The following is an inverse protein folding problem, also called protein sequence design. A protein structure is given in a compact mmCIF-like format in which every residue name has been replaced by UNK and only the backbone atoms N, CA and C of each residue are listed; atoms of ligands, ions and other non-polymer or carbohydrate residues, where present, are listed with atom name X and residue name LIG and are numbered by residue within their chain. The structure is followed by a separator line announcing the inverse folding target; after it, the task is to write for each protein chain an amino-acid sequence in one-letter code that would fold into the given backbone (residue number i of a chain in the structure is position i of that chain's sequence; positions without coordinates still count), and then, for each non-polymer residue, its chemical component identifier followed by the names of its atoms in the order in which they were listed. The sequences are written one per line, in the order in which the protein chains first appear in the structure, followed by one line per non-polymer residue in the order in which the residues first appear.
data_IF_663755912371
#
_entry.id   IF_663755912371
#
_cell.length_a   1.000
_cell.length_b   1.000
_cell.length_c   1.000
_cell.angle_alpha   90.00
_cell.angle_beta   90.00
_cell.angle_gamma   90.00
#
_symmetry.space_group_name_H-M   'P 1'
#
loop_
_entity.id
_entity.type
_entity.pdbx_description
1 polymer ?
#
# COMPACT_ATOMS: atom_id res chain seq x y z
N UNK A 1 0.08 3.07 8.83
CA UNK A 1 -1.20 3.17 8.25
C UNK A 1 -2.00 2.18 8.31
N UNK A 2 -3.56 2.56 8.39
CA UNK A 2 -4.43 1.98 9.27
C UNK A 2 -5.71 1.87 8.24
N UNK A 3 -5.89 0.79 7.98
CA UNK A 3 -7.38 0.89 7.01
C UNK A 3 -7.77 1.67 6.15
N UNK A 4 -8.68 2.30 5.71
CA UNK A 4 -8.50 3.82 4.87
C UNK A 4 -7.24 4.75 4.27
N UNK A 5 -6.22 4.57 5.19
CA UNK A 5 -5.09 4.82 4.73
C UNK A 5 -4.36 4.22 3.55
N UNK A 6 -4.62 2.91 3.20
CA UNK A 6 -4.36 2.47 2.09
C UNK A 6 -4.90 2.86 1.05
N UNK A 7 -5.87 3.64 1.05
CA UNK A 7 -6.28 4.35 -0.66
C UNK A 7 -5.84 5.79 -0.80
N UNK A 8 -4.83 6.10 -0.18
CA UNK A 8 -3.90 7.18 -0.26
C UNK A 8 -2.52 6.52 -0.50
N UNK A 9 -1.74 6.50 -1.71
CA UNK A 9 -0.46 5.87 -2.21
C UNK A 9 0.65 6.74 -1.49
N UNK A 10 0.12 8.10 -1.07
CA UNK A 10 1.32 9.08 -0.05
C UNK A 10 1.68 8.05 1.04
N UNK A 11 0.44 7.31 1.92
CA UNK A 11 0.59 6.85 3.21
C UNK A 11 1.88 5.90 3.50
N UNK A 12 1.12 5.00 2.26
CA UNK A 12 2.78 3.93 1.95
C UNK A 12 4.11 4.83 1.62
N UNK A 13 3.70 5.47 0.88
CA UNK A 13 5.23 6.50 0.43
C UNK A 13 6.34 6.88 1.55
N UNK A 14 5.11 7.56 2.31
CA UNK A 14 5.63 8.46 3.41
C UNK A 14 6.49 7.07 4.32
N UNK A 15 5.75 5.93 4.63
CA UNK A 15 6.32 4.75 5.49
C UNK A 15 7.94 4.79 4.99
N UNK A 16 7.76 4.22 3.55
CA UNK A 16 8.96 3.84 2.38
C UNK A 16 9.98 4.78 3.15
N UNK A 17 9.85 6.31 3.20
CA UNK A 17 11.00 6.87 2.78
C UNK A 17 11.04 7.17 4.11
N UNK A 18 10.58 7.04 5.59
CA UNK A 18 11.06 6.82 6.77
C UNK A 18 11.47 5.37 7.15
N UNK A 19 12.16 4.56 6.11
CA UNK A 19 12.92 3.05 6.39
C UNK A 19 12.27 2.24 6.25
N UNK A 20 10.58 2.00 6.08
CA UNK A 20 9.75 0.92 6.76
C UNK A 20 10.06 -0.08 5.40
N UNK A 21 10.39 -1.30 5.88
CA UNK A 21 10.83 -2.71 5.28
C UNK A 21 9.71 -3.50 5.06
N UNK A 22 8.72 -3.35 5.89
CA UNK A 22 7.70 -4.08 5.69
C UNK A 22 6.49 -3.17 6.61
N UNK A 23 5.37 -3.16 5.78
CA UNK A 23 4.21 -2.31 6.39
C UNK A 23 3.15 -3.57 6.46
N UNK A 24 2.52 -3.11 8.07
CA UNK A 24 1.74 -3.90 8.35
C UNK A 24 0.13 -3.42 8.80
N UNK A 25 -0.72 -3.43 8.32
CA UNK A 25 -1.84 -2.76 8.17
C UNK A 25 -2.83 -3.11 8.62
N UNK A 26 -3.52 -3.09 9.64
CA UNK A 26 -4.86 -3.39 10.22
C UNK A 26 -5.61 -2.93 9.46
N UNK A 27 -6.91 -3.94 9.16
CA UNK A 27 -8.26 -3.31 8.51
C UNK A 27 -9.52 -3.95 8.49
N UNK A 28 -10.75 -3.31 8.16
CA UNK A 28 -11.91 -3.90 8.46
C UNK A 28 -12.77 -3.56 7.45
N UNK A 29 -13.09 -3.79 6.62
CA UNK A 29 -13.63 -4.09 5.12
C UNK A 29 -13.82 -5.21 4.62
N UNK A 30 -14.34 -5.09 3.47
CA UNK A 30 -14.13 -6.10 1.89
C UNK A 30 -13.31 -5.82 1.63
N UNK A 31 -12.58 -7.06 0.99
CA UNK A 31 -11.19 -6.92 0.33
C UNK A 31 -11.39 -7.53 -1.06
N UNK A 32 -12.39 -7.10 -1.98
CA UNK A 32 -12.09 -7.48 -3.48
C UNK A 32 -10.70 -7.17 -4.37
N UNK A 33 -10.97 -8.09 -5.42
CA UNK A 33 -9.70 -7.57 -6.36
C UNK A 33 -8.80 -6.73 -6.47
N UNK A 34 -9.44 -5.21 -6.49
CA UNK A 34 -9.25 -4.00 -6.49
C UNK A 34 -8.19 -3.78 -5.50
N UNK A 35 -8.85 -4.13 -4.33
CA UNK A 35 -8.33 -3.27 -3.27
C UNK A 35 -7.46 -3.82 -2.62
N UNK A 36 -7.46 -6.23 -2.99
CA UNK A 36 -6.47 -6.81 -3.24
C UNK A 36 -5.14 -5.83 -4.13
N UNK A 37 -5.47 -5.78 -5.11
CA UNK A 37 -4.34 -4.97 -6.26
C UNK A 37 -3.72 -3.63 -5.40
N UNK A 38 -4.59 -2.91 -5.20
CA UNK A 38 -3.95 -1.70 -4.51
C UNK A 38 -2.31 -2.47 -3.28
N UNK A 39 -3.03 -3.30 -2.77
CA UNK A 39 -2.08 -3.32 -1.75
C UNK A 39 -0.50 -3.93 -1.95
N UNK A 40 -1.10 -4.46 -3.34
CA UNK A 40 0.36 -5.49 -3.88
C UNK A 40 0.63 -4.46 -5.11
N UNK A 41 0.15 -3.22 -5.31
CA UNK A 41 0.89 -2.09 -5.87
C UNK A 41 1.59 -1.31 -4.60
N UNK A 42 0.90 -1.08 -3.69
CA UNK A 42 2.00 -0.36 -2.80
C UNK A 42 2.97 -0.93 -2.09
N UNK A 43 2.94 -2.49 -1.75
CA UNK A 43 4.07 -3.51 -2.04
C UNK A 43 5.54 -3.17 -3.17
N UNK A 44 5.49 -3.06 -4.39
CA UNK A 44 5.76 -3.10 -5.73
C UNK A 44 6.23 -1.72 -5.59
N UNK A 45 5.19 -0.88 -5.57
CA UNK A 45 6.40 1.06 -5.85
C UNK A 45 7.11 1.10 -5.01
N UNK A 46 6.79 1.18 -3.87
CA UNK A 46 7.57 1.33 -2.93
C UNK A 46 8.45 0.76 -2.01
N UNK A 47 9.12 -0.99 -2.83
CA UNK A 47 9.98 -1.99 -2.57
C UNK A 47 9.55 -2.06 -1.34
N UNK A 48 8.93 -2.67 -0.36
CA UNK A 48 8.34 -3.10 0.82
C UNK A 48 7.53 -4.23 0.44
N UNK A 49 8.07 -4.92 2.15
CA UNK A 49 6.83 -6.32 2.11
C UNK A 49 5.60 -5.44 2.46
N UNK A 50 4.33 -6.18 2.31
CA UNK A 50 2.76 -5.69 2.96
C UNK A 50 2.38 -6.71 3.26
N UNK A 51 2.17 -6.85 4.68
CA UNK A 51 0.85 -7.79 5.24
C UNK A 51 0.41 -7.30 6.27
N UNK A 52 -1.46 -7.62 5.38
CA UNK A 52 -2.45 -6.82 6.10
C UNK A 52 -3.28 -7.91 6.52
N UNK A 53 -3.42 -7.49 7.91
CA UNK A 53 -4.53 -8.51 8.69
C UNK A 53 -5.84 -8.11 8.46
N UNK A 54 -6.98 -8.52 8.28
CA UNK A 54 -8.40 -8.35 8.34
C UNK A 54 -9.40 -9.36 8.97
N UNK A 55 -10.27 -8.71 9.24
CA UNK A 55 -11.66 -9.60 10.03
C UNK A 55 -12.04 -10.95 9.14
N UNK A 56 -12.31 -11.63 9.91
CA UNK A 56 -12.62 -13.06 8.92
C UNK A 56 -14.08 -12.84 9.78
N UNK A 57 -14.62 -13.25 7.97
CA UNK A 57 -16.23 -12.87 7.48
C UNK A 57 -16.82 -13.32 6.49
N UNK A 58 -18.00 -13.82 6.16
CA UNK A 58 -18.60 -14.29 4.91
C UNK A 58 -18.11 -13.15 3.96
N UNK A 59 -17.93 -11.86 4.15
CA UNK A 59 -17.94 -10.94 3.21
C UNK A 59 -16.80 -9.80 3.56
N UNK A 60 -15.71 -10.12 4.07
CA UNK A 60 -15.07 -9.79 4.31
C UNK A 60 -13.85 -10.88 4.35
N UNK A 61 -12.38 -10.95 5.52
CA UNK A 61 -11.63 -11.92 5.26
C UNK A 61 -10.71 -11.71 4.42
N UNK A 62 -9.77 -12.36 3.85
CA UNK A 62 -8.68 -11.95 2.61
C UNK A 62 -7.50 -11.52 3.30
N UNK A 63 -7.28 -11.79 4.61
CA UNK A 63 -5.82 -11.02 5.23
C UNK A 63 -4.70 -11.60 4.12
N UNK A 64 -3.65 -10.55 3.85
CA UNK A 64 -2.93 -10.99 2.60
C UNK A 64 -1.42 -10.34 2.78
N UNK A 65 -1.07 -11.44 2.26
CA UNK A 65 1.06 -10.65 1.87
C UNK A 65 1.50 -10.51 1.11
N UNK A 66 1.78 -9.76 0.06
CA UNK A 66 3.02 -9.17 -0.82
C UNK A 66 3.96 -9.17 -0.59
N UNK A 67 4.79 -9.67 -1.12
CA UNK A 67 6.51 -9.69 -2.28
C UNK A 67 6.74 -8.38 -2.80
N UNK A 68 7.24 -7.38 -2.33
CA UNK A 68 7.95 -6.31 -3.24
C UNK A 68 8.57 -6.35 -4.64
N UNK A 69 9.54 -7.96 -4.81
CA UNK A 69 10.00 -8.46 -5.52
C UNK A 69 9.19 -8.90 -7.01
N UNK A 70 8.89 -7.93 -7.86
CA UNK A 70 7.90 -8.48 -9.05
C UNK A 70 8.60 -9.02 -10.23
N UNK A 71 9.90 -9.19 -10.00
CA UNK A 71 10.89 -9.42 -11.38
C UNK A 71 11.85 -10.16 -10.92
N UNK A 72 12.54 -11.46 -11.52
CA UNK A 72 13.31 -12.48 -11.28
C UNK A 72 13.92 -12.76 -12.57
N UNK A 73 14.71 -14.04 -12.28
CA UNK A 73 15.88 -13.68 -14.10
C UNK A 73 14.96 -14.41 -14.67
N UNK A 74 13.69 -14.75 -14.96
CA UNK A 74 12.61 -15.07 -15.66
C UNK A 74 11.70 -14.19 -15.89
N UNK A 75 11.83 -13.50 -15.49
CA UNK A 75 11.00 -12.21 -15.77
C UNK A 75 9.92 -11.92 -14.28
N UNK A 76 8.49 -11.65 -14.63
CA UNK A 76 7.85 -11.33 -13.74
C UNK A 76 7.22 -12.67 -13.19
N UNK A 77 7.54 -12.22 -11.54
CA UNK A 77 6.80 -13.33 -10.70
C UNK A 77 5.67 -12.91 -10.16
N UNK A 78 4.82 -13.99 -9.64
CA UNK A 78 3.94 -13.60 -8.80
C UNK A 78 4.11 -12.74 -7.47
N UNK A 79 4.05 -11.76 -6.92
CA UNK A 79 4.27 -11.37 -5.02
C UNK A 79 3.28 -11.90 -4.25
N UNK A 80 2.13 -12.51 -4.62
CA UNK A 80 1.43 -13.08 -3.54
C UNK A 80 2.42 -14.05 -2.94
N UNK A 81 2.72 -13.81 -0.84
CA UNK A 81 2.88 -14.66 0.11
C UNK A 81 1.70 -16.00 0.03
N UNK A 82 0.66 -15.36 1.25
CA UNK A 82 -0.23 -15.55 1.45
C UNK A 82 -0.99 -14.84 1.21
N UNK A 83 -2.78 -15.34 1.36
CA UNK A 83 -4.20 -14.93 1.10
C UNK A 83 -5.18 -15.81 2.04
N UNK A 84 -5.56 -15.25 3.01
CA UNK A 84 -6.54 -15.97 4.06
C UNK A 84 -8.12 -16.20 3.30
N UNK A 85 -8.80 -17.36 3.68
CA UNK A 85 -10.30 -17.37 3.71
C UNK A 85 -10.57 -16.04 4.25
N UNK A 86 -12.07 -16.95 4.57
CA UNK A 86 -13.19 -15.91 5.18
C UNK A 86 -13.23 -16.40 6.35
N UNK A 87 -12.42 -17.68 7.16
CA UNK A 87 -12.32 -18.20 8.55
C UNK A 87 -11.40 -17.30 9.32
N UNK A 88 -11.35 -17.57 10.32
CA UNK A 88 -10.28 -16.95 11.55
C UNK A 88 -9.31 -18.00 11.54
N UNK A 89 -7.98 -17.52 11.30
CA UNK A 89 -6.82 -17.91 11.69
C UNK A 89 -5.45 -17.39 11.69
N UNK A 90 -4.56 -17.97 11.81
CA UNK A 90 -3.25 -17.55 11.41
C UNK A 90 -2.21 -17.78 10.48
N UNK A 91 -1.87 -16.68 9.73
CA UNK A 91 -0.94 -17.13 8.57
C UNK A 91 0.11 -17.09 8.48
N UNK A 92 1.09 -17.50 8.23
CA UNK A 92 2.49 -17.25 8.07
C UNK A 92 2.94 -16.61 6.84
N UNK A 93 3.86 -15.75 6.85
CA UNK A 93 4.52 -14.95 5.71
C UNK A 93 5.49 -14.64 5.79
N UNK A 94 6.41 -15.03 5.16
CA UNK A 94 7.73 -14.87 5.62
C UNK A 94 8.34 -13.98 4.79
N UNK A 95 9.33 -13.21 4.78
CA UNK A 95 10.10 -12.08 4.50
C UNK A 95 11.30 -12.26 3.99
N UNK A 96 12.13 -12.35 2.77
CA UNK A 96 13.25 -12.36 3.15
C UNK A 96 14.22 -10.51 2.95
N UNK A 97 14.12 -10.59 3.90
CA UNK A 97 14.91 -8.80 4.28
C UNK A 97 15.97 -8.65 3.68
N UNK A 98 16.60 -9.54 3.27
CA UNK A 98 18.52 -9.17 2.68
C UNK A 98 18.01 -9.26 0.80
N UNK A 99 17.15 -9.90 0.06
CA UNK A 99 16.52 -10.33 -0.72
C UNK A 99 16.08 -8.59 -1.17
N UNK A 100 15.26 -8.48 -0.21
CA UNK A 100 14.30 -6.85 -0.62
C UNK A 100 15.41 -5.56 -0.18
N UNK A 101 16.27 -5.75 0.24
CA UNK A 101 17.36 -4.95 0.75
C UNK A 101 17.62 -4.36 -0.74
N UNK A 102 18.61 -5.85 -1.41
CA UNK A 102 19.07 -5.98 -2.78
C UNK A 102 18.22 -5.61 -3.71
N UNK A 103 16.91 -6.21 -3.62
CA UNK A 103 16.38 -5.44 -4.86
C UNK A 103 15.91 -3.88 -4.60
N UNK A 104 16.27 -3.07 -3.76
CA UNK A 104 15.93 -1.82 -3.37
C UNK A 104 16.87 -1.06 -4.18
N UNK A 105 18.23 -1.38 -3.72
CA UNK A 105 19.62 -0.80 -4.66
C UNK A 105 19.48 -1.30 -6.11
N UNK A 106 19.26 -2.16 -6.82
CA UNK A 106 18.92 -3.14 -8.37
C UNK A 106 17.85 -2.35 -8.76
N UNK A 107 16.87 -1.57 -8.00
CA UNK A 107 15.94 -1.29 -9.02
C UNK A 107 15.32 -0.11 -9.22
N UNK A 108 15.47 0.79 -10.35
CA UNK A 108 14.54 2.04 -10.38
C UNK A 108 13.70 2.37 -9.65
N UNK A 109 12.69 1.51 -9.00
CA UNK A 109 11.50 1.99 -8.61
C UNK A 109 12.21 2.19 -7.43
N UNK A 110 11.51 2.99 -6.18
CA UNK A 110 11.41 3.58 -4.84
C UNK A 110 12.15 4.80 -5.17
N UNK A 111 12.79 4.64 -4.60
CA UNK A 111 13.88 6.15 -4.31
C UNK A 111 14.90 6.68 -4.93
N UNK A 112 15.58 5.85 -5.71
CA UNK A 112 16.94 6.47 -6.49
C UNK A 112 16.47 7.49 -7.51
N UNK A 113 15.65 7.42 -8.45
CA UNK A 113 15.10 8.21 -9.47
C UNK A 113 13.79 8.96 -9.39
N UNK A 114 13.37 9.19 -8.17
CA UNK A 114 12.45 10.19 -7.77
C UNK A 114 13.00 11.66 -8.07
N UNK A 115 12.26 12.40 -8.04
CA UNK A 115 12.23 13.86 -8.47
C UNK A 115 11.34 14.68 -7.71
N UNK A 116 11.76 14.71 -6.32
CA UNK A 116 11.09 15.80 -5.04
C UNK A 116 10.74 16.85 -5.51
N UNK A 117 11.44 17.56 -6.53
CA UNK A 117 11.23 19.33 -6.55
C UNK A 117 10.12 18.97 -7.73
N UNK A 118 9.72 18.19 -8.14
CA UNK A 118 8.06 18.02 -8.89
C UNK A 118 6.80 17.46 -8.07
N UNK A 119 7.10 17.20 -6.84
CA UNK A 119 5.84 17.12 -6.22
C UNK A 119 5.57 17.78 -5.35
N UNK A 120 5.96 18.83 -5.26
CA UNK A 120 5.16 20.33 -4.21
C UNK A 120 3.91 20.13 -4.56
N UNK A 121 2.82 19.83 -5.97
CA UNK A 121 1.27 19.63 -5.46
C UNK A 121 1.11 18.89 -4.87
N UNK A 122 1.58 17.46 -4.83
CA UNK A 122 1.24 16.56 -3.30
C UNK A 122 1.18 17.42 -1.99
N UNK A 123 1.78 18.34 -1.80
CA UNK A 123 1.26 19.37 -0.53
C UNK A 123 0.87 20.74 0.13
N UNK A 124 0.14 20.64 -1.54
CA UNK A 124 -0.76 22.69 -1.60
C UNK A 124 -2.19 21.58 -0.68
N UNK A 125 -2.24 22.64 0.11
CA UNK A 125 -3.57 22.56 0.88
C UNK A 125 -5.55 23.04 -0.25
N UNK A 126 -4.91 23.69 -1.45
CA UNK A 126 -5.83 24.11 -2.49
C UNK A 126 -6.15 22.56 -3.14
N UNK A 127 -7.04 22.50 -4.07
CA UNK A 127 -7.75 21.64 -4.93
C UNK A 127 -8.36 22.05 -5.95
N UNK A 128 -7.79 22.26 -7.37
CA UNK A 128 -7.94 23.23 -8.06
C UNK A 128 -9.00 22.11 -9.12
N UNK A 129 -10.05 22.62 -10.20
CA UNK A 129 -10.84 21.87 -11.03
C UNK A 129 -9.63 21.08 -11.84
N UNK A 130 -10.22 20.05 -12.69
CA UNK A 130 -12.09 19.74 -12.16
C UNK A 130 -12.24 18.94 -10.42
N UNK A 131 -10.94 18.92 -9.88
CA UNK A 131 -11.24 17.89 -8.27
C UNK A 131 -11.93 19.16 -7.25
N UNK A 132 -12.76 18.64 -6.56
CA UNK A 132 -13.57 19.21 -5.65
C UNK A 132 -13.09 18.60 -4.16
N UNK A 133 -13.00 19.51 -3.25
CA UNK A 133 -13.01 18.85 -1.71
C UNK A 133 -14.03 19.08 -1.50
N UNK A 134 -15.29 18.70 -1.90
CA UNK A 134 -16.81 18.98 -1.24
C UNK A 134 -17.69 17.63 -1.24
N UNK A 135 -18.23 17.22 0.34
CA UNK A 135 -19.20 16.33 -0.04
C UNK A 135 -20.65 16.41 -0.95
N UNK A 136 -21.30 15.03 -0.81
CA UNK A 136 -22.56 14.86 -1.56
C UNK A 136 -23.50 16.22 -0.88
N UNK A 137 -23.48 17.09 0.32
CA UNK A 137 -24.28 17.61 0.90
C UNK A 137 -23.40 19.40 0.69
N UNK A 138 -22.38 19.17 -0.20
CA UNK A 138 -21.30 20.43 -0.70
C UNK A 138 -20.62 21.15 0.09
N UNK A 139 -20.39 20.39 1.44
CA UNK A 139 -19.29 20.99 2.52
C UNK A 139 -18.23 20.60 2.05
N UNK A 140 -17.27 21.63 1.86
CA UNK A 140 -15.73 21.57 1.92
C UNK A 140 -15.36 20.45 3.04
N UNK A 141 -14.14 19.33 2.66
CA UNK A 141 -13.67 18.89 3.45
C UNK A 141 -12.60 18.98 4.59
N UNK A 142 -12.14 20.12 3.99
CA UNK A 142 -10.91 20.92 5.16
C UNK A 142 -11.19 21.54 6.24
N UNK A 143 -12.55 21.47 6.96
CA UNK A 143 -13.16 21.48 8.26
C UNK A 143 -13.14 20.57 8.72
N UNK A 144 -13.35 19.60 8.29
CA UNK A 144 -13.62 18.66 9.91
C UNK A 144 -12.51 17.94 10.27
N UNK A 145 -11.14 18.08 10.16
CA UNK A 145 -10.11 17.74 11.08
C UNK A 145 -8.73 18.84 11.45
N UNK A 146 -9.27 19.65 12.52
CA UNK A 146 -8.62 20.33 12.96
C UNK A 146 -7.82 19.51 14.24
#
# INVERSE_FOLDING_TARGET
MICYDREFPESARVLMLKGAEIILPPNASDLQANRLGQFRTRAFENGVGVALANYAAPEEGHAVAYDPIAFGAKGSRDTLIVEAGTSEGIYLAPFDLDALRAWRVAQTCGNAFRQPRHYGPLILHDVAEPFIRVNAKGERYDHVRS
#
